data_IF_098548445290
#
_entry.id   IF_098548445290
#
_cell.length_a   1.000
_cell.length_b   1.000
_cell.length_c   1.000
_cell.angle_alpha   90.00
_cell.angle_beta   90.00
_cell.angle_gamma   90.00
#
_symmetry.space_group_name_H-M   'P 1'
#
loop_
_entity.id
_entity.type
_entity.pdbx_description
1 polymer ?
#
# COMPACT_ATOMS: atom_id res chain seq x y z
N UNK A 1 -7.85 -6.73 22.79
CA UNK A 1 -8.41 -7.17 21.40
C UNK A 1 -6.83 -8.36 20.86
N UNK A 2 -7.39 -9.38 19.98
CA UNK A 2 -6.13 -10.60 19.67
C UNK A 2 -5.96 -10.24 18.35
N UNK A 3 -4.69 -10.66 18.38
CA UNK A 3 -4.01 -10.51 17.25
C UNK A 3 -4.44 -11.43 16.19
N UNK A 4 -4.42 -10.89 14.67
CA UNK A 4 -5.14 -12.07 13.24
C UNK A 4 -4.47 -12.90 13.98
N UNK A 5 -4.98 -14.18 14.02
CA UNK A 5 -4.65 -15.88 14.11
C UNK A 5 -3.99 -16.03 13.24
N UNK A 6 -2.82 -17.48 13.39
CA UNK A 6 -1.91 -17.76 12.18
C UNK A 6 -3.61 -18.37 10.80
N UNK A 7 -4.60 -18.46 11.22
CA UNK A 7 -5.45 -19.47 10.36
C UNK A 7 -6.39 -17.52 9.71
N UNK A 8 -6.22 -16.95 10.36
CA UNK A 8 -6.76 -15.51 9.41
C UNK A 8 -5.54 -14.89 8.45
N UNK A 9 -4.50 -15.22 8.93
CA UNK A 9 -3.12 -14.69 8.26
C UNK A 9 -2.89 -15.44 7.26
N UNK A 10 -3.35 -16.79 6.83
CA UNK A 10 -3.23 -17.52 5.95
C UNK A 10 -4.14 -17.47 4.89
N UNK A 11 -5.00 -16.82 5.61
CA UNK A 11 -6.73 -16.81 4.43
C UNK A 11 -6.65 -15.59 4.25
N UNK A 12 -5.67 -14.66 4.70
CA UNK A 12 -6.05 -12.89 4.42
C UNK A 12 -4.90 -12.70 3.48
N UNK A 13 -3.92 -13.23 3.98
CA UNK A 13 -1.82 -12.35 3.93
C UNK A 13 -1.63 -12.96 2.31
N UNK A 14 -0.83 -12.40 1.52
CA UNK A 14 -0.08 -12.74 0.62
C UNK A 14 1.27 -12.11 0.61
N UNK A 15 2.22 -13.06 0.08
CA UNK A 15 3.15 -12.01 -0.32
C UNK A 15 3.52 -11.76 -1.90
N UNK A 16 3.58 -10.45 -1.73
CA UNK A 16 3.90 -9.96 -3.18
C UNK A 16 5.74 -9.88 -3.16
N UNK A 17 5.85 -10.64 -4.93
CA UNK A 17 7.78 -11.03 -4.64
C UNK A 17 8.29 -9.26 -4.77
N UNK A 18 9.44 -9.47 -5.04
CA UNK A 18 10.26 -8.08 -5.23
C UNK A 18 10.25 -8.07 -6.89
N UNK A 19 10.01 -8.86 -7.49
CA UNK A 19 9.98 -9.42 -9.24
C UNK A 19 8.88 -8.68 -9.99
N UNK A 20 7.92 -8.39 -9.06
CA UNK A 20 6.42 -7.55 -8.94
C UNK A 20 7.00 -6.07 -8.65
N UNK A 21 8.10 -5.40 -8.32
CA UNK A 21 8.24 -4.18 -7.58
C UNK A 21 9.23 -3.90 -7.35
N UNK A 22 10.02 -4.04 -9.00
CA UNK A 22 11.74 -3.87 -9.45
C UNK A 22 12.15 -2.61 -8.94
N UNK A 23 13.27 -2.23 -8.47
CA UNK A 23 13.75 -1.33 -7.49
C UNK A 23 13.39 -0.99 -6.31
N UNK A 24 12.13 -1.67 -5.25
CA UNK A 24 12.11 -2.20 -4.25
C UNK A 24 13.28 -1.56 -3.22
N UNK A 25 13.12 -0.88 -2.26
CA UNK A 25 14.06 0.29 -1.69
C UNK A 25 14.60 -0.99 -0.61
N UNK A 26 15.32 -1.04 0.02
CA UNK A 26 16.38 -1.78 1.15
C UNK A 26 15.43 -1.73 2.16
N UNK A 27 14.99 -3.10 3.24
CA UNK A 27 14.51 -3.03 4.42
C UNK A 27 16.35 -2.89 5.36
N UNK A 28 16.32 -2.13 6.17
CA UNK A 28 17.35 -1.52 7.14
C UNK A 28 17.58 -3.40 7.70
N UNK A 29 19.06 -3.41 7.57
CA UNK A 29 19.31 -4.74 8.65
C UNK A 29 19.18 -6.00 7.93
N UNK A 30 18.10 -6.16 7.04
CA UNK A 30 18.10 -7.41 6.84
C UNK A 30 17.41 -7.38 5.24
N UNK A 31 17.82 -8.72 4.35
CA UNK A 31 16.96 -8.65 3.35
C UNK A 31 15.97 -8.79 2.99
N UNK A 32 14.88 -8.62 2.47
CA UNK A 32 13.53 -9.07 1.98
C UNK A 32 13.23 -9.83 0.41
N UNK A 33 12.64 -10.72 0.26
CA UNK A 33 12.06 -11.50 -0.61
C UNK A 33 11.04 -11.00 -1.29
N UNK A 34 9.53 -10.20 -0.82
CA UNK A 34 8.84 -9.78 -0.81
C UNK A 34 8.27 -8.86 0.02
N UNK A 35 6.75 -8.57 0.11
CA UNK A 35 6.26 -7.72 0.75
C UNK A 35 5.03 -8.39 1.02
N UNK A 36 4.29 -8.30 2.56
CA UNK A 36 3.53 -9.29 3.06
C UNK A 36 2.46 -8.13 2.95
N UNK A 37 1.29 -8.45 2.81
CA UNK A 37 0.08 -7.44 2.32
C UNK A 37 -0.96 -8.61 2.53
N UNK A 38 -2.15 -7.68 2.60
CA UNK A 38 -3.83 -8.14 2.75
C UNK A 38 -3.93 -8.46 1.42
N UNK A 39 -4.38 -9.66 0.90
CA UNK A 39 -4.62 -9.93 -0.43
C UNK A 39 -5.26 -9.04 -1.29
N UNK A 40 -6.13 -8.21 -0.85
CA UNK A 40 -6.85 -7.28 -1.88
C UNK A 40 -6.20 -5.72 -1.71
N UNK A 41 -4.81 -5.94 -0.95
CA UNK A 41 -4.20 -4.81 -1.22
C UNK A 41 -2.91 -4.70 -2.34
N UNK A 42 -3.09 -5.81 -2.40
CA UNK A 42 -1.73 -6.58 -3.53
C UNK A 42 -1.86 -6.13 -4.65
N UNK A 43 -2.81 -6.52 -5.31
CA UNK A 43 -2.84 -5.69 -6.39
C UNK A 43 -3.05 -4.01 -6.62
N UNK A 44 -3.49 -3.04 -5.59
CA UNK A 44 -3.56 -2.03 -5.26
C UNK A 44 -2.02 -0.97 -5.52
N UNK A 45 -1.12 -2.02 -4.71
CA UNK A 45 0.53 -1.93 -4.27
C UNK A 45 1.29 -2.16 -5.40
N UNK A 46 0.73 -3.28 -6.03
CA UNK A 46 1.62 -3.43 -7.54
C UNK A 46 1.35 -2.05 -8.58
N UNK A 47 0.00 -1.67 -8.41
CA UNK A 47 -0.65 -0.45 -9.73
C UNK A 47 0.29 0.41 -9.04
N UNK A 48 0.56 0.81 -8.09
CA UNK A 48 1.22 2.17 -7.22
C UNK A 48 2.81 1.97 -7.64
N UNK A 49 3.03 0.93 -7.60
CA UNK A 49 4.95 0.75 -7.65
C UNK A 49 4.95 0.79 -9.65
N UNK A 50 3.88 -0.07 -10.01
CA UNK A 50 3.80 0.48 -11.59
C UNK A 50 4.03 1.80 -11.88
N UNK A 51 3.09 2.99 -11.24
CA UNK A 51 2.59 4.18 -11.41
C UNK A 51 3.90 4.67 -10.60
N UNK A 52 4.74 4.68 -10.05
CA UNK A 52 5.97 5.22 -9.61
C UNK A 52 6.64 5.20 -10.47
N UNK A 53 7.07 3.81 -11.04
CA UNK A 53 8.54 3.55 -11.50
C UNK A 53 7.85 4.15 -12.96
N UNK A 54 6.36 4.22 -13.34
CA UNK A 54 6.39 5.34 -14.80
C UNK A 54 7.28 6.65 -14.74
N UNK A 55 6.75 7.64 -13.64
CA UNK A 55 7.09 9.00 -12.78
C UNK A 55 8.65 8.58 -12.51
N UNK A 56 9.49 7.79 -12.62
CA UNK A 56 10.81 7.54 -12.10
C UNK A 56 10.92 8.09 -10.83
N UNK A 57 9.79 7.72 -9.98
CA UNK A 57 9.83 8.20 -8.86
C UNK A 57 10.78 7.14 -7.71
N UNK A 58 10.61 5.77 -8.11
CA UNK A 58 11.16 4.70 -7.12
C UNK A 58 12.49 5.17 -6.32
N UNK A 59 13.03 5.19 -7.02
CA UNK A 59 14.76 6.04 -6.63
C UNK A 59 14.68 6.79 -5.64
N UNK A 60 13.40 7.42 -5.53
CA UNK A 60 13.39 8.54 -4.34
C UNK A 60 12.56 8.12 -3.11
N UNK A 61 12.46 6.94 -3.02
CA UNK A 61 12.52 6.36 -1.67
C UNK A 61 14.14 5.22 -1.21
N UNK A 62 14.31 5.64 -0.22
CA UNK A 62 15.56 5.20 0.34
C UNK A 62 15.79 3.90 1.10
N UNK A 63 14.22 3.98 1.89
CA UNK A 63 14.07 2.64 2.84
C UNK A 63 12.55 2.37 2.71
N UNK A 64 12.59 1.08 2.87
CA UNK A 64 11.75 -0.08 3.31
C UNK A 64 11.48 -0.26 4.84
N UNK A 65 10.49 0.00 5.63
CA UNK A 65 10.46 0.22 6.77
C UNK A 65 9.37 -0.68 7.41
N UNK A 66 8.58 -1.44 6.70
CA UNK A 66 7.57 -2.63 6.91
C UNK A 66 6.37 -2.72 6.25
N UNK A 67 5.37 -3.64 6.17
CA UNK A 67 4.03 -3.79 5.83
C UNK A 67 3.56 -4.43 6.64
N UNK A 68 3.66 -5.67 7.07
CA UNK A 68 2.91 -6.74 8.24
C UNK A 68 3.00 -6.73 8.90
N UNK A 69 2.99 -6.49 10.67
CA UNK A 69 3.14 -6.27 11.92
C UNK A 69 2.31 -6.49 12.79
N UNK A 70 2.06 -7.24 13.13
CA UNK A 70 1.48 -7.32 14.42
C UNK A 70 1.26 -6.79 15.83
N UNK A 71 1.09 -5.88 15.44
CA UNK A 71 1.03 -4.71 16.71
C UNK A 71 -0.02 -3.80 17.31
N UNK A 72 -0.02 -3.44 18.68
CA UNK A 72 -1.14 -2.23 18.90
C UNK A 72 -0.76 -1.07 18.58
N UNK A 73 -1.33 -0.09 18.04
CA UNK A 73 -0.39 1.40 17.69
C UNK A 73 0.06 2.23 18.57
N UNK A 74 1.71 2.78 18.20
CA UNK A 74 2.49 2.94 19.40
C UNK A 74 3.09 1.97 20.24
N UNK A 75 2.68 0.72 19.94
CA UNK A 75 2.99 -0.30 20.49
C UNK A 75 2.55 -0.79 21.91
N UNK A 76 1.61 0.28 22.51
CA UNK A 76 0.57 0.37 23.55
C UNK A 76 -0.76 -0.97 23.37
N UNK A 77 -0.43 -1.70 24.71
CA UNK A 77 -1.61 -2.55 24.37
C UNK A 77 -3.07 -2.26 24.67
N UNK A 78 -2.98 -0.97 25.15
CA UNK A 78 -4.34 -0.45 25.62
C UNK A 78 -5.00 0.45 24.76
N UNK A 79 -4.42 0.80 23.63
CA UNK A 79 -4.84 0.93 22.17
C UNK A 79 -5.05 0.14 21.00
N UNK A 80 -5.79 0.14 20.19
CA UNK A 80 -6.40 -0.34 18.86
C UNK A 80 -5.14 -1.04 18.21
N UNK A 81 -5.67 -2.24 17.63
CA UNK A 81 -4.60 -2.81 16.64
C UNK A 81 -4.26 -2.00 15.53
N UNK A 82 -2.78 -1.59 15.07
CA UNK A 82 -2.29 -1.25 14.27
C UNK A 82 -2.91 -1.75 12.94
N UNK A 83 -2.87 -0.84 11.81
CA UNK A 83 -3.52 -1.74 10.35
C UNK A 83 -2.46 -2.29 9.83
N UNK A 84 -1.15 -2.52 10.58
CA UNK A 84 -0.24 -3.08 9.89
C UNK A 84 0.00 -4.60 10.82
N UNK A 85 -1.21 -4.58 11.65
CA UNK A 85 -1.52 -5.99 11.77
C UNK A 85 -2.29 -6.95 10.78
N UNK A 86 -2.69 -6.07 9.71
CA UNK A 86 -3.69 -6.48 9.07
C UNK A 86 -3.25 -6.51 7.27
N UNK A 87 -1.67 -6.15 7.63
CA UNK A 87 -0.90 -5.94 6.48
C UNK A 87 -1.89 -5.21 5.27
N UNK A 88 -2.15 -4.20 6.04
CA UNK A 88 -3.06 -2.94 5.33
C UNK A 88 -2.37 -1.57 5.42
N UNK A 89 -0.91 -1.58 5.59
CA UNK A 89 -0.60 -0.28 5.43
C UNK A 89 1.52 -0.80 4.81
N UNK A 90 2.15 0.45 4.69
CA UNK A 90 3.59 0.54 4.03
C UNK A 90 3.52 1.68 5.22
N UNK A 91 5.55 1.11 5.74
CA UNK A 91 6.42 2.50 5.78
C UNK A 91 7.58 2.34 5.43
N UNK A 92 8.12 3.64 4.77
CA UNK A 92 8.81 4.24 4.03
C UNK A 92 9.70 5.11 4.78
N UNK A 93 11.14 5.12 4.53
CA UNK A 93 12.08 6.38 5.11
C UNK A 93 12.12 6.86 6.29
N UNK A 94 11.55 5.49 7.24
CA UNK A 94 11.40 5.81 8.48
C UNK A 94 11.91 6.89 9.52
N UNK A 95 13.64 6.82 8.96
CA UNK A 95 14.64 7.36 9.98
C UNK A 95 14.31 9.14 9.73
N UNK A 96 13.80 9.69 8.90
CA UNK A 96 13.18 11.00 8.22
C UNK A 96 12.21 11.05 8.30
N UNK A 97 11.17 10.01 8.38
CA UNK A 97 9.53 10.69 8.70
C UNK A 97 9.05 9.91 10.11
N UNK A 98 9.63 9.36 10.76
CA UNK A 98 8.85 8.82 11.73
C UNK A 98 8.07 9.64 12.64
N UNK A 99 7.13 9.26 13.12
CA UNK A 99 5.65 9.14 13.96
C UNK A 99 6.35 10.45 14.90
N UNK A 100 5.36 11.51 14.54
CA UNK A 100 5.64 12.72 15.59
C UNK A 100 6.50 14.00 14.79
N UNK A 101 7.10 13.62 13.70
CA UNK A 101 7.75 14.24 12.97
C UNK A 101 6.98 15.18 12.15
N UNK A 102 7.08 16.76 11.88
CA UNK A 102 5.87 17.79 11.90
C UNK A 102 6.28 17.84 10.00
N UNK A 103 5.21 18.15 9.73
CA UNK A 103 4.96 17.67 8.15
C UNK A 103 6.04 18.97 7.56
N UNK A 104 6.30 19.80 8.20
CA UNK A 104 7.30 20.87 7.43
C UNK A 104 9.20 20.88 7.45
N UNK A 105 8.93 18.88 8.68
CA UNK A 105 10.40 18.70 8.78
C UNK A 105 10.85 17.50 7.35
N UNK A 106 9.49 17.10 7.53
CA UNK A 106 9.16 15.25 7.08
C UNK A 106 10.18 15.69 5.45
N UNK A 107 11.14 14.39 5.17
CA UNK A 107 11.79 14.50 4.06
C UNK A 107 11.67 13.50 2.58
N UNK A 108 10.00 13.33 2.70
CA UNK A 108 9.63 11.79 1.92
C UNK A 108 9.52 12.91 1.09
N UNK A 109 9.82 12.71 -0.25
CA UNK A 109 9.20 13.42 -1.52
C UNK A 109 7.85 13.28 -1.81
N UNK A 110 7.48 14.43 -2.20
CA UNK A 110 5.86 14.63 -2.17
C UNK A 110 4.89 14.27 -3.31
N UNK A 111 6.34 14.23 -4.54
CA UNK A 111 5.48 13.37 -5.93
C UNK A 111 5.43 11.60 -5.71
N UNK A 112 5.80 11.43 -4.42
CA UNK A 112 5.72 9.90 -4.16
C UNK A 112 4.28 10.07 -3.54
N UNK A 113 4.33 11.12 -2.46
CA UNK A 113 3.09 11.10 -1.26
C UNK A 113 2.25 11.17 -2.68
N UNK A 114 2.25 11.86 -3.64
CA UNK A 114 1.24 12.18 -4.17
C UNK A 114 0.93 10.76 -5.31
N UNK A 115 1.27 10.36 -5.39
CA UNK A 115 1.22 9.14 -6.42
C UNK A 115 0.41 7.82 -5.90
N UNK A 116 0.82 7.88 -4.47
CA UNK A 116 0.26 7.09 -3.74
C UNK A 116 -0.97 7.07 -3.15
N UNK A 117 -1.18 8.18 -3.52
CA UNK A 117 -2.77 9.61 -2.79
C UNK A 117 -3.66 8.60 -4.11
N UNK A 118 -3.08 9.34 -5.19
CA UNK A 118 -3.62 9.21 -6.45
C UNK A 118 -3.94 8.13 -6.53
N UNK A 119 -3.58 6.57 -6.28
CA UNK A 119 -3.56 5.23 -6.20
C UNK A 119 -4.69 4.87 -5.01
N UNK A 120 -4.84 5.67 -3.97
CA UNK A 120 -5.95 5.03 -3.07
C UNK A 120 -5.34 5.23 -1.66
N UNK A 121 -3.88 5.43 -1.28
CA UNK A 121 -3.81 5.12 -0.40
C UNK A 121 -3.83 6.32 0.46
N UNK A 122 -3.51 6.25 2.21
CA UNK A 122 -3.85 7.75 2.86
C UNK A 122 -2.27 7.56 3.36
N UNK A 123 -1.79 8.59 3.33
CA UNK A 123 -0.75 9.24 4.14
C UNK A 123 -0.46 9.98 5.21
N UNK A 124 0.28 9.28 6.43
CA UNK A 124 -0.22 9.49 7.86
C UNK A 124 0.62 10.83 7.89
N UNK A 125 1.10 11.50 7.14
CA UNK A 125 1.98 12.85 7.27
C UNK A 125 1.28 14.23 7.45
N UNK A 126 -0.51 13.66 6.62
CA UNK A 126 -1.42 14.39 6.73
C UNK A 126 -2.56 14.41 7.71
N UNK A 127 -1.82 13.36 9.29
CA UNK A 127 -2.89 13.61 10.57
C UNK A 127 -2.28 15.15 10.93
N UNK A 128 -3.54 14.80 11.91
CA UNK A 128 -3.48 16.29 12.53
C UNK A 128 -2.15 16.59 13.89
N UNK A 129 -1.04 17.29 14.42
CA UNK A 129 -0.27 17.45 15.24
C UNK A 129 -0.80 16.96 16.81
N UNK A 130 -0.08 15.74 17.52
CA UNK A 130 0.95 15.91 17.15
C UNK A 130 0.93 14.54 16.45
N UNK A 131 0.14 13.75 15.64
CA UNK A 131 0.17 12.18 15.02
C UNK A 131 0.61 12.20 13.89
N UNK A 132 1.11 12.91 13.33
CA UNK A 132 2.20 13.09 12.02
C UNK A 132 2.55 12.15 11.98
N UNK A 133 2.59 10.93 10.76
CA UNK A 133 3.22 9.96 10.43
C UNK A 133 3.66 9.65 9.09
N UNK A 134 4.94 10.74 8.66
CA UNK A 134 5.18 10.85 7.28
C UNK A 134 5.78 9.91 6.98
N UNK A 135 6.16 8.14 7.47
CA UNK A 135 6.70 7.30 6.77
C UNK A 135 5.68 6.39 6.31
N UNK A 136 4.40 6.59 6.84
CA UNK A 136 3.47 5.79 7.20
C UNK A 136 2.52 5.82 5.50
N UNK A 137 2.04 4.92 5.30
CA UNK A 137 0.99 4.67 3.90
C UNK A 137 0.22 3.50 4.43
N UNK A 138 -0.79 4.34 4.29
CA UNK A 138 -2.72 3.26 4.71
C UNK A 138 -3.75 3.04 3.90
N UNK A 139 -3.95 2.00 3.56
CA UNK A 139 -5.20 1.10 2.81
C UNK A 139 -6.72 1.69 3.96
N UNK A 140 -7.54 2.06 3.60
CA UNK A 140 -8.49 2.87 3.97
C UNK A 140 -9.92 2.07 3.87
N UNK A 141 -10.17 1.42 2.50
CA UNK A 141 -11.17 0.78 1.75
C UNK A 141 -11.71 -0.16 2.89
N UNK A 142 -12.96 -0.87 2.85
CA UNK A 142 -13.27 -1.35 3.74
C UNK A 142 -12.57 -2.91 3.38
N UNK A 143 -11.11 -3.97 4.53
CA UNK A 143 -11.56 -5.43 4.13
C UNK A 143 -11.83 -6.13 5.22
N UNK A 144 -12.35 -7.23 4.28
CA UNK A 144 -13.44 -8.52 5.27
C UNK A 144 -12.43 -8.61 6.74
N UNK A 145 -13.22 -9.06 7.64
CA UNK A 145 -12.40 -8.95 8.97
C UNK A 145 -11.25 -8.28 9.41
N UNK A 146 -11.24 -7.11 9.07
CA UNK A 146 -10.17 -6.12 9.62
C UNK A 146 -11.12 -4.83 9.83
N UNK A 147 -11.17 -4.80 11.43
CA UNK A 147 -11.80 -3.76 12.20
C UNK A 147 -11.15 -2.39 12.22
N UNK A 148 -11.58 -1.50 11.07
CA UNK A 148 -11.16 -0.31 10.75
C UNK A 148 -11.58 0.43 12.31
N UNK A 149 -10.51 1.03 12.70
CA UNK A 149 -11.09 2.30 13.97
C UNK A 149 -11.75 3.21 13.48
N UNK A 150 -12.75 3.73 14.00
CA UNK A 150 -14.00 4.76 13.95
C UNK A 150 -12.75 5.97 13.76
N UNK A 151 -11.55 6.37 14.33
CA UNK A 151 -10.88 7.84 13.94
C UNK A 151 -10.49 7.27 12.52
N UNK A 152 -10.10 6.60 11.31
CA UNK A 152 -9.86 6.29 10.31
C UNK A 152 -10.45 6.43 9.39
N UNK A 153 -11.70 6.69 9.66
CA UNK A 153 -12.80 7.20 8.78
C UNK A 153 -13.01 8.12 8.83
N UNK A 154 -12.79 9.00 10.07
CA UNK A 154 -12.69 10.34 10.70
C UNK A 154 -11.62 11.22 9.43
N UNK A 155 -10.36 10.37 9.46
CA UNK A 155 -9.05 11.02 8.65
C UNK A 155 -9.08 11.04 7.52
N UNK A 156 -9.42 9.45 6.65
CA UNK A 156 -10.44 9.16 5.41
C UNK A 156 -10.95 10.58 4.98
N UNK A 157 -12.09 11.16 5.82
CA UNK A 157 -12.96 12.16 5.43
C UNK A 157 -12.13 13.23 5.28
N UNK A 158 -11.20 13.57 6.21
CA UNK A 158 -10.44 15.03 6.32
C UNK A 158 -9.51 15.23 4.97
N UNK A 159 -9.08 13.88 4.75
CA UNK A 159 -8.36 13.63 3.18
C UNK A 159 -8.93 13.80 2.13
N UNK A 160 -10.35 13.65 1.92
CA UNK A 160 -10.56 13.57 1.31
C UNK A 160 -11.43 14.92 1.14
N UNK A 161 -11.23 15.86 1.91
CA UNK A 161 -11.18 17.62 1.70
C UNK A 161 -10.22 18.33 1.00
N UNK A 162 -9.10 17.46 1.07
CA UNK A 162 -8.35 17.59 0.15
C UNK A 162 -8.42 18.03 -1.01
N UNK A 163 -7.66 19.17 -1.89
CA UNK A 163 -7.55 19.92 -3.14
C UNK A 163 -7.81 18.79 -4.43
N UNK A 164 -8.68 19.24 -5.48
CA UNK A 164 -8.91 18.03 -6.74
C UNK A 164 -7.76 17.63 -7.35
N UNK A 165 -7.34 17.23 -7.36
CA UNK A 165 -5.78 15.95 -8.67
C UNK A 165 -5.80 17.13 -9.56
N UNK A 166 -4.52 17.27 -9.98
CA UNK A 166 -4.58 18.16 -11.43
C UNK A 166 -4.85 16.67 -12.62
N UNK A 167 -5.26 17.14 -13.68
CA UNK A 167 -5.58 16.65 -14.67
C UNK A 167 -4.61 15.32 -14.92
N UNK A 168 -5.35 14.26 -15.16
CA UNK A 168 -4.09 12.90 -15.48
C UNK A 168 -3.34 12.87 -16.77
N UNK A 169 -1.69 12.93 -16.05
CA UNK A 169 -0.80 12.71 -17.60
C UNK A 169 -1.02 11.61 -18.25
N UNK A 170 -0.50 11.86 -19.70
CA UNK A 170 -1.11 10.93 -20.51
C UNK A 170 -0.20 9.68 -20.41
N UNK A 171 -1.22 8.41 -20.82
CA UNK A 171 -1.15 7.09 -20.88
C UNK A 171 0.05 6.42 -21.07
N UNK A 172 0.74 5.63 -21.02
CA UNK A 172 1.69 4.94 -21.29
C UNK A 172 1.08 3.95 -22.69
N UNK A 173 1.40 3.38 -23.78
CA UNK A 173 0.79 2.47 -24.45
C UNK A 173 1.18 1.46 -24.69
N UNK A 174 2.14 0.82 -23.47
CA UNK A 174 2.76 -0.36 -23.32
C UNK A 174 1.54 -1.35 -22.50
N UNK A 175 1.59 -2.81 -22.52
CA UNK A 175 1.27 -3.62 -21.01
C UNK A 175 1.97 -3.76 -20.56
N UNK A 176 1.33 -3.41 -19.03
CA UNK A 176 2.12 -3.49 -17.79
C UNK A 176 1.71 -5.06 -17.61
N UNK A 177 2.98 -5.47 -17.38
CA UNK A 177 3.51 -7.00 -17.09
C UNK A 177 2.39 -8.25 -16.42
N UNK A 178 2.60 -9.38 -16.66
CA UNK A 178 1.68 -10.35 -15.81
C UNK A 178 2.39 -10.09 -14.44
N UNK A 179 1.40 -10.14 -12.98
CA UNK A 179 2.16 -10.07 -12.40
C UNK A 179 1.38 -11.18 -11.51
N UNK A 180 2.35 -12.33 -11.10
CA UNK A 180 1.61 -13.74 -10.03
C UNK A 180 1.81 -13.13 -8.71
N UNK A 181 0.67 -13.23 -7.70
CA UNK A 181 1.10 -13.08 -6.78
C UNK A 181 0.67 -14.24 -5.80
N UNK A 182 1.58 -14.69 -4.80
CA UNK A 182 1.82 -15.44 -3.89
C UNK A 182 1.21 -15.46 -2.69
N UNK A 183 1.38 -16.50 -2.27
CA UNK A 183 0.49 -16.43 -0.99
C UNK A 183 1.97 -16.86 0.33
N UNK A 184 1.79 -17.33 1.32
CA UNK A 184 3.47 -17.23 2.11
C UNK A 184 3.96 -18.43 2.33
N UNK A 185 3.43 -19.29 1.75
CA UNK A 185 3.76 -20.35 0.74
C UNK A 185 4.56 -21.06 -0.22
N UNK A 186 4.26 -19.82 -1.11
CA UNK A 186 4.51 -20.17 -2.66
C UNK A 186 3.76 -19.97 -3.33
N UNK A 187 2.53 -20.40 -3.30
CA UNK A 187 1.66 -20.82 -4.02
C UNK A 187 0.57 -19.71 -4.39
N UNK A 188 0.55 -19.87 -5.85
CA UNK A 188 -0.44 -18.50 -6.30
C UNK A 188 -1.79 -18.61 -6.03
N UNK A 189 -1.83 -17.34 -5.71
CA UNK A 189 -2.92 -16.78 -5.04
C UNK A 189 -4.17 -16.66 -6.30
N UNK A 190 -5.30 -17.57 -5.86
CA UNK A 190 -6.28 -17.22 -6.75
C UNK A 190 -7.75 -16.39 -6.27
N UNK A 191 -7.12 -15.09 -5.99
CA UNK A 191 -8.60 -14.28 -5.83
C UNK A 191 -9.73 -13.83 -6.76
N UNK A 192 -10.94 -13.93 -6.05
CA UNK A 192 -12.24 -14.35 -6.40
C UNK A 192 -12.85 -13.22 -7.59
N UNK A 193 -12.04 -12.44 -7.70
CA UNK A 193 -12.16 -11.39 -8.29
C UNK A 193 -12.17 -11.34 -9.88
N UNK A 194 -12.62 -11.45 -10.60
CA UNK A 194 -12.85 -11.21 -12.51
C UNK A 194 -11.87 -10.17 -13.14
N UNK A 195 -12.38 -8.80 -12.44
CA UNK A 195 -12.19 -7.96 -13.00
C UNK A 195 -12.04 -6.44 -11.81
N UNK A 196 -11.61 -5.89 -11.44
CA UNK A 196 -11.53 -4.79 -10.11
C UNK A 196 -11.07 -3.39 -11.55
N UNK A 197 -11.80 -2.52 -11.00
CA UNK A 197 -11.31 -0.79 -11.02
C UNK A 197 -11.05 -0.31 -10.26
N UNK A 198 -9.88 0.29 -9.71
CA UNK A 198 -9.98 1.14 -8.62
C UNK A 198 -8.58 2.07 -9.11
N UNK A 199 -8.96 3.50 -8.52
CA UNK A 199 -8.41 4.39 -8.99
C UNK A 199 -8.50 4.87 -10.31
N UNK A 200 -9.07 4.58 -11.31
CA UNK A 200 -8.59 4.34 -13.19
C UNK A 200 -7.84 3.16 -12.88
N UNK A 201 -7.25 2.50 -11.98
CA UNK A 201 -6.40 1.09 -12.62
C UNK A 201 -6.86 0.29 -12.94
N UNK A 202 -7.31 -0.69 -13.71
CA UNK A 202 -7.58 -2.06 -13.97
C UNK A 202 -7.32 -3.32 -13.96
N UNK A 203 -7.80 -3.98 -13.86
CA UNK A 203 -7.29 -5.25 -13.87
C UNK A 203 -7.80 -6.54 -14.39
N UNK A 204 -7.20 -7.49 -15.09
CA UNK A 204 -7.98 -8.19 -15.45
C UNK A 204 -7.14 -9.81 -14.81
N UNK A 205 -7.79 -10.54 -14.04
CA UNK A 205 -7.34 -11.96 -13.42
C UNK A 205 -7.39 -12.78 -14.94
N UNK A 206 -6.10 -13.41 -15.13
CA UNK A 206 -5.92 -14.78 -16.06
C UNK A 206 -5.98 -16.18 -15.74
N UNK A 207 -5.78 -16.84 -16.28
CA UNK A 207 -5.99 -18.66 -15.80
C UNK A 207 -4.99 -18.42 -14.68
N UNK A 208 -4.22 -19.49 -13.88
CA UNK A 208 -3.37 -19.47 -12.89
C UNK A 208 -3.41 -18.60 -11.96
N UNK A 209 -4.17 -17.75 -11.49
CA UNK A 209 -4.21 -16.65 -10.80
C UNK A 209 -3.00 -15.43 -11.03
N UNK A 210 -2.62 -15.26 -11.98
CA UNK A 210 -1.79 -13.98 -12.56
C UNK A 210 -2.55 -13.06 -12.68
N UNK A 211 -2.45 -12.11 -12.69
CA UNK A 211 -3.21 -10.38 -12.66
C UNK A 211 -2.44 -9.34 -13.93
N UNK A 212 -3.72 -9.22 -14.45
CA UNK A 212 -2.46 -8.33 -16.31
C UNK A 212 -3.72 -7.25 -15.49
N UNK A 213 -2.55 -5.83 -15.35
CA UNK A 213 -2.72 -4.57 -15.12
C UNK A 213 -2.98 -4.26 -16.78
N UNK A 214 -4.97 -3.28 -17.39
CA UNK A 214 -5.00 -2.68 -18.00
C UNK A 214 -5.07 -1.20 -18.06
N UNK A 215 -4.99 -0.72 -19.20
CA UNK A 215 -5.05 0.83 -19.18
C UNK A 215 -6.36 1.01 -18.93
N UNK A 216 -6.30 2.75 -18.36
CA UNK A 216 -7.64 3.20 -18.15
C UNK A 216 -8.40 3.29 -19.12
N UNK A 217 -9.91 3.33 -19.01
CA UNK A 217 -10.90 3.17 -20.30
C UNK A 217 -10.94 4.15 -20.70
N UNK A 218 -10.45 4.38 -22.27
CA UNK A 218 -10.12 5.87 -23.00
C UNK A 218 -9.12 6.30 -23.62
N UNK A 219 -8.34 5.10 -23.54
CA UNK A 219 -7.20 5.02 -23.95
C UNK A 219 -7.00 4.28 -24.94
N UNK A 220 -7.33 4.56 -26.54
CA UNK A 220 -7.18 3.92 -27.48
C UNK A 220 -6.60 5.26 -28.27
#
# INVERSE_FOLDING_TARGET
MVYPSPAWQQAHLVKVPLTALPGWPPYPGAEVSGVTVHQLVAGPLVATWVELRRRGLVDKLRTYNGAFAPRHMGHDRNRPLSVHAFGAALDFDAAWNGYGVPLDRMQINRDVVRTFEECGWHWGGRWADPYEDGMHFQWTDPLPGVPLPEWQDAMARQASAAPTPPPAAPTPSEPLGIVELLDRAGNLVTTPYTHATYHGVRFVRLPGGRVRLLPPEGSA
#
